data_IF_912452976269
#
_entry.id   IF_912452976269
#
_cell.length_a   1.000
_cell.length_b   1.000
_cell.length_c   1.000
_cell.angle_alpha   90.00
_cell.angle_beta   90.00
_cell.angle_gamma   90.00
#
_symmetry.space_group_name_H-M   'P 1'
#
loop_
_entity.id
_entity.type
_entity.pdbx_description
1 polymer ?
#
# COMPACT_ATOMS: atom_id res chain seq x y z
N UNK A 1 11.60 -18.46 -8.77
CA UNK A 1 11.27 -19.02 -7.21
C UNK A 1 10.75 -17.79 -6.50
N UNK A 2 9.88 -17.44 -6.15
CA UNK A 2 9.46 -16.28 -5.25
C UNK A 2 8.94 -16.24 -3.81
N UNK A 3 9.03 -15.65 -3.08
CA UNK A 3 7.78 -15.69 -1.89
C UNK A 3 6.81 -14.92 -1.92
N UNK A 4 5.71 -15.32 -1.83
CA UNK A 4 4.31 -14.39 -1.49
C UNK A 4 4.09 -14.39 -0.45
N UNK A 5 3.85 -13.12 0.60
CA UNK A 5 3.21 -12.73 1.48
C UNK A 5 1.98 -12.70 1.32
N UNK A 6 1.52 -13.39 2.19
CA UNK A 6 -0.08 -13.16 2.29
C UNK A 6 -0.72 -12.97 3.70
N UNK A 7 -1.72 -12.59 4.09
CA UNK A 7 -2.34 -12.11 5.33
C UNK A 7 -1.88 -13.32 6.60
N UNK A 8 -2.20 -14.98 6.39
CA UNK A 8 -1.82 -15.76 7.27
C UNK A 8 -0.58 -16.32 6.99
N UNK A 9 0.12 -16.48 6.27
CA UNK A 9 1.26 -17.07 5.82
C UNK A 9 2.00 -16.89 4.86
N UNK A 10 2.91 -17.29 4.36
CA UNK A 10 4.16 -16.97 3.43
C UNK A 10 3.98 -18.38 2.61
N UNK A 11 4.27 -18.25 1.02
CA UNK A 11 4.02 -19.34 0.23
C UNK A 11 5.40 -19.17 -0.62
N UNK A 12 6.21 -20.05 -0.83
CA UNK A 12 7.48 -20.14 -2.20
C UNK A 12 6.57 -20.60 -3.53
N UNK A 13 6.40 -19.84 -4.35
CA UNK A 13 5.92 -20.22 -5.53
C UNK A 13 7.35 -19.83 -7.18
N UNK A 14 7.00 -21.18 -7.69
CA UNK A 14 7.52 -21.48 -9.22
C UNK A 14 6.99 -20.53 -10.29
N UNK A 15 6.90 -20.39 -10.88
CA UNK A 15 6.91 -20.04 -12.33
C UNK A 15 7.77 -20.25 -13.59
N UNK A 16 7.58 -20.94 -14.74
CA UNK A 16 8.30 -20.23 -16.12
C UNK A 16 8.00 -18.98 -16.48
N UNK A 17 9.38 -19.25 -16.88
CA UNK A 17 9.47 -17.28 -17.77
C UNK A 17 9.28 -17.23 -19.04
N UNK A 18 8.37 -16.39 -19.56
CA UNK A 18 8.29 -15.35 -18.66
C UNK A 18 7.53 -15.05 -17.42
N UNK A 19 7.49 -14.23 -16.55
CA UNK A 19 6.24 -14.14 -15.30
C UNK A 19 6.37 -12.62 -14.98
N UNK A 20 5.07 -12.37 -14.65
CA UNK A 20 4.68 -10.65 -13.53
C UNK A 20 4.75 -10.66 -12.20
N UNK A 21 5.55 -10.01 -11.93
CA UNK A 21 5.42 -10.32 -10.31
C UNK A 21 5.55 -8.85 -10.25
N UNK A 22 4.22 -8.96 -9.12
CA UNK A 22 4.33 -7.20 -7.89
C UNK A 22 4.79 -7.13 -7.21
N UNK A 23 5.87 -6.59 -6.53
CA UNK A 23 6.64 -6.17 -5.57
C UNK A 23 6.00 -5.53 -4.57
N UNK A 24 6.02 -5.19 -3.31
CA UNK A 24 5.31 -5.19 -2.01
C UNK A 24 6.64 -4.04 -1.45
N UNK A 25 6.60 -3.26 -1.14
CA UNK A 25 7.76 -1.89 -0.76
C UNK A 25 8.36 -2.78 0.62
N UNK A 26 7.93 -3.69 1.35
CA UNK A 26 8.93 -4.28 1.99
C UNK A 26 9.67 -5.14 1.87
N UNK A 27 9.85 -5.12 0.63
CA UNK A 27 10.86 -6.39 0.20
C UNK A 27 12.66 -6.31 0.05
N UNK A 28 13.02 -4.70 -0.13
CA UNK A 28 13.98 -3.76 -0.25
C UNK A 28 13.94 -2.35 0.17
N UNK A 29 14.67 -1.56 0.69
CA UNK A 29 14.97 -0.32 0.63
C UNK A 29 15.72 0.21 -0.38
N UNK A 30 15.51 1.12 -1.46
CA UNK A 30 15.60 1.94 -2.28
C UNK A 30 16.96 2.22 -2.14
N UNK A 31 17.65 2.01 -2.86
CA UNK A 31 19.18 2.77 -2.72
C UNK A 31 19.05 4.23 -3.29
N UNK A 32 20.28 4.99 -2.42
CA UNK A 32 20.08 6.21 -3.19
C UNK A 32 21.13 5.90 -4.44
N UNK A 33 20.65 7.15 -5.49
CA UNK A 33 21.73 7.12 -6.63
C UNK A 33 22.64 7.95 -6.13
N UNK A 34 24.02 7.43 -6.88
CA UNK A 34 24.92 8.72 -6.93
C UNK A 34 24.77 9.54 -7.75
N UNK A 35 25.13 10.79 -7.58
CA UNK A 35 25.11 12.42 -8.70
C UNK A 35 25.21 11.98 -10.37
N UNK A 36 26.42 10.92 -10.79
CA UNK A 36 26.72 10.46 -12.03
C UNK A 36 25.85 9.74 -12.49
N UNK A 37 24.74 8.97 -11.98
CA UNK A 37 23.58 7.90 -12.61
C UNK A 37 22.89 8.97 -12.61
N UNK A 38 22.07 9.87 -11.73
CA UNK A 38 21.18 10.92 -11.94
C UNK A 38 21.37 11.72 -13.54
N UNK A 39 22.43 12.27 -13.34
CA UNK A 39 22.98 13.05 -14.34
C UNK A 39 22.73 12.45 -16.08
N UNK A 40 23.55 10.82 -15.69
CA UNK A 40 23.27 9.71 -16.98
C UNK A 40 22.13 9.57 -17.20
N UNK A 41 20.79 9.24 -16.22
CA UNK A 41 19.46 9.38 -16.55
C UNK A 41 18.89 10.46 -16.71
N UNK A 42 19.48 11.63 -16.98
CA UNK A 42 18.66 12.45 -16.93
C UNK A 42 18.42 12.83 -18.52
N UNK A 43 19.70 12.41 -19.11
CA UNK A 43 20.32 12.13 -20.69
C UNK A 43 19.70 11.06 -21.22
N UNK A 44 18.78 9.95 -20.28
CA UNK A 44 18.82 8.91 -21.28
C UNK A 44 17.14 9.40 -22.17
N UNK A 45 16.88 9.03 -23.70
CA UNK A 45 15.78 9.40 -24.16
C UNK A 45 14.39 8.90 -23.46
N UNK A 46 13.18 9.67 -23.19
CA UNK A 46 12.60 8.61 -23.24
C UNK A 46 11.15 8.69 -24.46
N UNK A 47 11.73 7.14 -24.30
CA UNK A 47 10.37 6.67 -25.65
C UNK A 47 9.14 6.79 -25.15
N UNK A 48 8.05 8.09 -25.84
CA UNK A 48 6.38 7.84 -25.48
C UNK A 48 6.08 7.03 -26.56
N UNK A 49 5.33 6.25 -26.49
CA UNK A 49 4.30 5.57 -27.25
C UNK A 49 2.77 6.33 -26.92
N UNK A 50 2.26 6.23 -28.24
CA UNK A 50 0.73 6.96 -28.39
C UNK A 50 -0.01 5.34 -27.72
N UNK A 51 -1.21 5.20 -26.96
CA UNK A 51 -2.33 3.85 -26.74
C UNK A 51 -2.73 3.75 -28.02
N UNK A 52 -2.51 2.62 -28.32
CA UNK A 52 -3.59 2.24 -29.63
C UNK A 52 -4.64 2.08 -29.59
N UNK A 53 -4.96 1.58 -28.55
CA UNK A 53 -6.36 0.88 -28.13
C UNK A 53 -6.73 1.20 -26.45
N UNK A 54 -7.79 1.94 -26.26
CA UNK A 54 -7.93 1.92 -24.45
C UNK A 54 -9.14 0.95 -24.53
N UNK A 55 -9.09 -0.21 -23.57
CA UNK A 55 -10.19 -0.90 -23.61
C UNK A 55 -11.44 0.03 -23.04
N UNK A 56 -13.05 -0.13 -22.68
CA UNK A 56 -13.52 0.53 -21.88
C UNK A 56 -13.36 0.38 -20.87
N UNK A 57 -13.22 1.15 -19.59
CA UNK A 57 -13.05 0.94 -17.99
C UNK A 57 -14.72 -0.05 -17.91
N UNK A 58 -14.97 -0.94 -17.44
CA UNK A 58 -16.21 -1.59 -16.54
C UNK A 58 -16.60 -0.93 -15.93
N UNK A 59 -15.42 0.31 -14.86
CA UNK A 59 -16.09 0.35 -13.43
C UNK A 59 -16.00 2.06 -13.62
N UNK A 60 -16.82 2.84 -13.54
CA UNK A 60 -16.95 4.24 -13.30
C UNK A 60 -16.62 5.26 -11.67
N UNK A 61 -15.98 5.91 -11.49
CA UNK A 61 -15.60 6.33 -10.24
C UNK A 61 -16.82 7.79 -10.15
N UNK A 62 -17.67 7.35 -9.22
CA UNK A 62 -19.34 7.79 -8.92
C UNK A 62 -18.64 9.03 -8.16
N UNK A 63 -17.74 9.18 -6.87
CA UNK A 63 -17.06 9.62 -5.98
C UNK A 63 -15.78 9.74 -5.36
N UNK A 64 -15.17 10.07 -5.15
CA UNK A 64 -14.16 10.73 -4.24
C UNK A 64 -13.81 11.19 -2.69
N UNK A 65 -14.81 11.23 -2.10
CA UNK A 65 -14.88 12.13 -1.26
C UNK A 65 -13.83 11.57 -0.06
N UNK A 66 -12.72 12.78 0.50
CA UNK A 66 -12.03 11.86 1.80
C UNK A 66 -12.95 11.45 3.02
N UNK A 67 -12.49 10.36 3.61
CA UNK A 67 -12.95 10.26 5.04
C UNK A 67 -12.29 11.31 5.76
N UNK A 68 -13.63 11.84 6.57
CA UNK A 68 -13.73 12.20 8.13
C UNK A 68 -12.93 11.46 8.94
N UNK A 69 -12.28 11.87 9.44
CA UNK A 69 -11.56 11.39 10.49
C UNK A 69 -11.89 12.15 12.19
N UNK A 70 -12.91 12.23 12.68
CA UNK A 70 -13.23 13.15 14.01
C UNK A 70 -12.47 11.75 14.84
N UNK A 71 -11.05 12.45 16.00
CA UNK A 71 -10.36 12.05 16.80
C UNK A 71 -11.57 12.45 17.98
N UNK A 72 -11.63 11.23 18.77
CA UNK A 72 -12.86 11.33 19.57
C UNK A 72 -11.64 11.90 21.55
N UNK A 73 -10.86 11.73 21.12
CA UNK A 73 -10.07 12.72 22.02
C UNK A 73 -10.54 12.34 23.68
N UNK A 74 -11.24 11.42 23.91
CA UNK A 74 -11.23 11.08 25.46
C UNK A 74 -10.01 10.96 26.13
N UNK A 75 -9.35 11.50 27.59
CA UNK A 75 -8.47 11.46 28.28
C UNK A 75 -9.29 11.26 29.68
N UNK A 76 -8.40 10.09 30.10
CA UNK A 76 -8.93 9.19 31.30
C UNK A 76 -7.81 9.36 32.34
N UNK A 77 -8.23 10.25 33.27
CA UNK A 77 -6.78 10.03 34.39
C UNK A 77 -6.51 9.59 35.11
N UNK A 78 -7.82 8.08 35.74
CA UNK A 78 -8.26 7.56 36.29
C UNK A 78 -7.81 6.13 35.76
N UNK A 79 -7.16 5.06 36.18
CA UNK A 79 -7.41 3.63 35.49
C UNK A 79 -8.64 2.96 35.98
N UNK A 80 -9.29 3.43 36.96
CA UNK A 80 -10.49 2.30 37.27
C UNK A 80 -11.44 3.09 36.56
N UNK A 81 -12.01 4.03 35.44
CA UNK A 81 -12.88 4.40 35.08
C UNK A 81 -12.57 4.41 33.27
N UNK A 82 -10.70 4.60 32.84
CA UNK A 82 -10.11 4.08 31.63
C UNK A 82 -10.16 2.85 30.72
N UNK A 83 -10.10 1.88 31.98
CA UNK A 83 -9.83 0.63 31.45
C UNK A 83 -11.45 -0.23 31.14
N UNK A 84 -12.79 0.74 31.19
CA UNK A 84 -13.77 -0.51 31.62
C UNK A 84 -14.14 0.62 29.71
N UNK A 85 -14.12 1.88 29.84
CA UNK A 85 -14.32 2.70 28.83
C UNK A 85 -13.50 2.20 27.43
N UNK A 86 -12.05 1.97 27.32
CA UNK A 86 -11.32 1.44 26.39
C UNK A 86 -12.22 0.02 25.76
N UNK A 87 -12.68 -0.79 27.11
CA UNK A 87 -12.87 -2.22 26.72
C UNK A 87 -13.98 -2.19 25.65
N UNK A 88 -14.86 -1.44 26.35
CA UNK A 88 -15.97 -1.05 25.82
C UNK A 88 -16.15 -0.21 23.97
N UNK A 89 -14.98 0.51 23.88
CA UNK A 89 -14.85 0.70 22.80
C UNK A 89 -14.38 -0.40 21.58
N UNK A 90 -13.27 -0.70 21.99
CA UNK A 90 -12.79 -1.86 21.61
C UNK A 90 -14.16 -3.29 21.08
N UNK A 91 -14.59 -3.42 21.72
CA UNK A 91 -15.78 -3.98 22.03
C UNK A 91 -16.74 -3.93 20.60
N UNK A 92 -16.99 -2.91 20.88
CA UNK A 92 -18.12 -2.28 19.78
C UNK A 92 -17.37 -1.83 18.03
N UNK A 93 -16.05 -1.98 17.99
CA UNK A 93 -15.56 -2.13 16.64
C UNK A 93 -15.08 -3.29 16.48
N UNK A 94 -14.92 -4.01 17.26
CA UNK A 94 -14.55 -5.71 16.86
C UNK A 94 -15.94 -6.13 16.14
N UNK A 95 -16.82 -5.75 16.05
CA UNK A 95 -18.38 -6.12 15.61
C UNK A 95 -18.80 -5.87 14.37
#
# INVERSE_FOLDING_TARGET
>A
HVRKFLEAKNVDVEAPLPAVVSVAQEINEPRLPPVMQIMAAGRKQILTEAATEMQDNSVKVISNTAPKSERRKNIFEKPEEGIPAIAKVLKEVLR
#
